data_IF_991029008265
#
_entry.id   IF_991029008265
#
_cell.length_a   1.000
_cell.length_b   1.000
_cell.length_c   1.000
_cell.angle_alpha   90.00
_cell.angle_beta   90.00
_cell.angle_gamma   90.00
#
_symmetry.space_group_name_H-M   'P 1'
#
loop_
_entity.id
_entity.type
_entity.pdbx_description
1 polymer ?
#
# COMPACT_ATOMS: atom_id res chain seq x y z
N UNK A 1 3.41 -24.74 -4.18
CA UNK A 1 2.29 -23.74 -3.61
C UNK A 1 3.07 -22.58 -3.14
N UNK A 2 3.28 -22.58 -1.75
CA UNK A 2 3.94 -21.76 -0.63
C UNK A 2 4.57 -20.63 -1.36
N UNK A 3 5.67 -21.29 -2.08
CA UNK A 3 7.31 -20.34 -2.58
C UNK A 3 6.32 -19.36 -3.70
N UNK A 4 5.93 -20.19 -4.28
CA UNK A 4 4.85 -19.54 -5.74
C UNK A 4 3.70 -18.53 -5.16
N UNK A 5 3.31 -18.59 -4.63
CA UNK A 5 2.36 -17.57 -3.84
C UNK A 5 2.90 -16.57 -3.50
N UNK A 6 3.72 -16.86 -2.24
CA UNK A 6 4.61 -15.59 -1.77
C UNK A 6 5.78 -15.07 -2.80
N UNK A 7 6.09 -15.36 -4.06
CA UNK A 7 6.56 -14.76 -4.52
C UNK A 7 5.62 -14.21 -5.46
N UNK A 8 4.75 -14.37 -5.66
CA UNK A 8 2.81 -13.56 -6.60
C UNK A 8 2.89 -12.20 -5.31
N UNK A 9 3.00 -12.21 -4.21
CA UNK A 9 2.34 -11.52 -2.72
C UNK A 9 3.26 -10.57 -2.38
N UNK A 10 4.51 -10.64 -2.80
CA UNK A 10 6.37 -10.44 -2.84
C UNK A 10 6.26 -9.35 -4.57
N UNK A 11 6.47 -9.73 -5.33
CA UNK A 11 6.54 -8.93 -6.47
C UNK A 11 5.24 -8.54 -6.91
N UNK A 12 5.88 -7.06 -6.68
CA UNK A 12 5.46 -5.76 -7.34
C UNK A 12 4.69 -5.88 -8.75
N UNK A 13 5.35 -6.85 -9.49
CA UNK A 13 5.01 -6.74 -10.89
C UNK A 13 4.39 -7.84 -11.28
N UNK A 14 4.02 -8.73 -10.40
CA UNK A 14 3.87 -10.57 -10.85
C UNK A 14 2.13 -9.89 -10.93
N UNK A 15 1.63 -9.12 -10.33
CA UNK A 15 0.24 -8.47 -9.59
C UNK A 15 -0.23 -8.40 -11.39
N UNK A 16 0.33 -7.31 -12.22
CA UNK A 16 0.15 -6.94 -13.34
C UNK A 16 0.40 -7.81 -14.50
N UNK A 17 0.59 -9.05 -14.24
CA UNK A 17 0.53 -10.58 -15.42
C UNK A 17 -0.43 -11.13 -14.96
N UNK A 18 -0.71 -11.18 -13.54
CA UNK A 18 -2.05 -12.06 -13.39
C UNK A 18 -2.92 -11.45 -11.81
N UNK A 19 -3.59 -10.43 -12.75
CA UNK A 19 -4.45 -9.39 -12.18
C UNK A 19 -6.08 -10.13 -10.91
N UNK A 20 -6.17 -11.80 -11.76
CA UNK A 20 -6.76 -12.05 -11.82
C UNK A 20 -7.00 -12.92 -9.97
N UNK A 21 -6.04 -13.12 -9.75
CA UNK A 21 -5.15 -13.34 -8.45
C UNK A 21 -5.48 -12.85 -7.36
N UNK A 22 -6.14 -11.55 -7.18
CA UNK A 22 -6.16 -10.87 -6.23
C UNK A 22 -7.95 -10.23 -6.28
N UNK A 23 -8.51 -10.66 -7.39
CA UNK A 23 -9.81 -10.82 -7.04
C UNK A 23 -10.54 -12.07 -6.17
N UNK A 24 -10.81 -11.42 -5.07
CA UNK A 24 -11.03 -12.42 -4.04
C UNK A 24 -12.48 -13.30 -4.17
N UNK A 25 -13.64 -12.52 -5.42
CA UNK A 25 -14.68 -12.76 -5.73
C UNK A 25 -15.15 -13.74 -6.79
N UNK A 26 -13.36 -14.26 -7.22
CA UNK A 26 -13.45 -15.22 -7.87
C UNK A 26 -13.44 -16.75 -7.59
N UNK A 27 -14.29 -17.65 -8.34
CA UNK A 27 -14.62 -18.71 -7.22
C UNK A 27 -13.56 -19.54 -6.91
N UNK A 28 -12.72 -19.60 -7.79
CA UNK A 28 -10.98 -20.46 -7.84
C UNK A 28 -9.97 -19.41 -6.89
N UNK A 29 -10.06 -18.60 -6.99
CA UNK A 29 -9.57 -17.64 -5.87
C UNK A 29 -10.00 -17.56 -4.55
N UNK A 30 -10.81 -17.52 -4.58
CA UNK A 30 -11.99 -17.96 -3.24
C UNK A 30 -11.63 -19.34 -2.48
N UNK A 31 -11.47 -20.24 -3.55
CA UNK A 31 -11.50 -21.71 -2.93
C UNK A 31 -9.63 -22.10 -2.47
N UNK A 32 -8.83 -21.55 -3.04
CA UNK A 32 -7.65 -21.17 -3.10
C UNK A 32 -7.58 -20.52 -1.65
N UNK A 33 -7.72 -19.27 -1.67
CA UNK A 33 -7.56 -18.82 -0.17
C UNK A 33 -7.95 -19.22 1.00
N UNK A 34 -9.07 -19.97 0.90
CA UNK A 34 -9.72 -21.01 1.89
C UNK A 34 -9.33 -21.72 2.32
N UNK A 35 -8.86 -22.68 1.15
CA UNK A 35 -7.62 -24.46 1.24
C UNK A 35 -6.38 -23.90 2.21
N UNK A 36 -6.01 -22.42 1.71
CA UNK A 36 -4.55 -22.07 2.13
C UNK A 36 -4.54 -21.65 3.15
N UNK A 37 -5.84 -20.91 3.80
CA UNK A 37 -5.69 -20.52 5.47
C UNK A 37 -5.94 -22.24 6.23
N UNK A 38 -7.02 -22.91 5.76
CA UNK A 38 -6.89 -24.43 6.22
C UNK A 38 -5.96 -24.89 6.85
N UNK A 39 -4.99 -25.07 5.75
CA UNK A 39 -3.89 -25.24 5.60
C UNK A 39 -2.53 -25.05 6.56
N UNK A 40 -2.60 -23.19 6.66
CA UNK A 40 -1.87 -22.56 7.43
C UNK A 40 -1.96 -22.77 8.92
N UNK A 41 -3.53 -22.78 9.26
CA UNK A 41 -4.28 -23.13 10.39
C UNK A 41 -3.07 -24.11 11.45
N UNK A 42 -2.92 -25.63 10.69
CA UNK A 42 -1.85 -26.34 10.83
C UNK A 42 -0.21 -26.30 10.72
N UNK A 43 0.44 -25.29 11.12
CA UNK A 43 0.99 -24.75 10.83
C UNK A 43 1.65 -25.19 12.66
N UNK A 44 2.81 -26.02 12.38
CA UNK A 44 3.27 -26.00 13.67
C UNK A 44 4.95 -25.55 13.83
N UNK A 45 4.53 -24.34 14.79
CA UNK A 45 6.32 -23.93 15.04
C UNK A 45 6.90 -24.55 16.03
N UNK A 46 7.74 -25.46 15.73
CA UNK A 46 8.93 -26.53 16.58
C UNK A 46 8.70 -27.74 15.89
N UNK A 47 8.36 -29.00 17.42
CA UNK A 47 8.37 -30.05 17.17
C UNK A 47 6.69 -30.69 16.92
N UNK A 48 6.94 -31.33 15.29
CA UNK A 48 5.79 -31.87 14.59
C UNK A 48 5.41 -32.64 15.47
N UNK A 49 4.02 -32.70 15.82
CA UNK A 49 3.29 -33.61 16.55
C UNK A 49 3.27 -35.09 16.25
N UNK A 50 3.58 -36.15 16.36
CA UNK A 50 3.60 -37.53 15.80
C UNK A 50 2.35 -38.27 15.32
N UNK A 51 1.36 -37.97 15.88
CA UNK A 51 -0.18 -38.47 16.06
C UNK A 51 -0.27 -38.30 14.45
N UNK A 52 -0.76 -39.82 14.13
CA UNK A 52 -1.23 -40.36 12.62
C UNK A 52 -2.17 -39.33 12.37
N UNK A 53 -3.49 -39.04 13.36
CA UNK A 53 -3.95 -38.21 13.05
C UNK A 53 -3.70 -36.92 12.44
N UNK A 54 -3.02 -36.10 13.05
CA UNK A 54 -2.26 -35.23 12.57
C UNK A 54 -1.53 -34.72 11.49
N UNK A 55 -0.88 -35.81 11.26
CA UNK A 55 -0.15 -36.28 9.92
C UNK A 55 -0.76 -36.10 9.03
N UNK A 56 -1.78 -36.95 8.69
CA UNK A 56 -2.86 -37.16 7.80
C UNK A 56 -4.01 -35.96 7.47
N UNK A 57 -4.39 -34.90 8.61
CA UNK A 57 -5.12 -34.09 7.77
C UNK A 57 -3.93 -32.95 7.74
N UNK A 58 -2.63 -32.39 8.27
CA UNK A 58 -1.79 -31.66 7.62
C UNK A 58 -1.50 -32.11 6.27
N UNK A 59 -1.46 -33.47 5.86
CA UNK A 59 -1.18 -34.16 4.38
C UNK A 59 -2.60 -33.69 3.03
N UNK A 60 -3.57 -33.85 4.09
CA UNK A 60 -5.16 -33.88 3.29
C UNK A 60 -5.39 -32.24 2.65
N UNK A 61 -5.10 -31.27 4.27
CA UNK A 61 -5.19 -29.92 3.32
C UNK A 61 -4.15 -29.06 2.61
N UNK A 62 -2.75 -29.89 2.64
CA UNK A 62 -1.81 -29.67 1.89
C UNK A 62 -1.83 -29.50 0.64
N UNK A 63 -2.29 -30.72 0.16
CA UNK A 63 -2.43 -31.05 -0.98
C UNK A 63 -3.96 -30.41 -1.34
N UNK A 64 -5.09 -29.91 -0.70
CA UNK A 64 -6.18 -29.49 -1.06
C UNK A 64 -5.73 -27.97 -1.48
N UNK A 65 -5.04 -27.18 -0.80
CA UNK A 65 -4.13 -25.59 -1.06
C UNK A 65 -3.19 -25.98 -2.01
N UNK A 66 -2.97 -26.96 -2.43
CA UNK A 66 -2.12 -27.15 -3.53
C UNK A 66 -3.07 -26.96 -4.54
N UNK A 67 -3.89 -28.17 -4.91
CA UNK A 67 -4.53 -28.36 -5.78
C UNK A 67 -5.98 -26.93 -6.46
N UNK A 68 -5.90 -26.33 -5.45
CA UNK A 68 -6.89 -25.03 -5.17
C UNK A 68 -6.15 -24.27 -5.76
N UNK A 69 -4.57 -23.85 -5.57
CA UNK A 69 -3.61 -23.15 -6.04
C UNK A 69 -3.23 -23.08 -7.76
N UNK A 70 -2.80 -24.61 -7.82
CA UNK A 70 -3.33 -24.83 -9.37
C UNK A 70 -4.37 -24.83 -10.41
N UNK A 71 -5.30 -24.36 -9.54
CA UNK A 71 -6.61 -24.61 -10.59
C UNK A 71 -6.93 -22.95 -10.71
N UNK A 72 -6.47 -22.25 -9.45
CA UNK A 72 -6.68 -20.18 -9.70
C UNK A 72 -5.50 -20.09 -9.88
N UNK A 73 -3.88 -20.71 -10.54
CA UNK A 73 -3.16 -19.65 -11.37
C UNK A 73 -2.95 -20.28 -12.74
N UNK A 74 -3.86 -21.54 -13.10
CA UNK A 74 -4.36 -21.74 -14.24
C UNK A 74 -5.54 -20.95 -14.86
N UNK A 75 -6.35 -20.46 -14.10
CA UNK A 75 -7.09 -19.79 -14.83
C UNK A 75 -6.50 -18.65 -15.09
N UNK A 76 -5.85 -17.86 -14.06
CA UNK A 76 -5.44 -16.36 -13.79
C UNK A 76 -4.60 -16.67 -15.47
N UNK A 77 -4.07 -17.43 -15.43
CA UNK A 77 -3.22 -17.64 -16.70
C UNK A 77 -3.10 -17.88 -18.08
N UNK A 78 -4.67 -18.12 -17.61
CA UNK A 78 -5.44 -18.43 -19.19
C UNK A 78 -6.07 -17.22 -19.54
N UNK A 79 -6.89 -16.07 -18.34
CA UNK A 79 -7.62 -15.41 -18.32
C UNK A 79 -6.57 -14.10 -19.04
N UNK A 80 -5.55 -13.41 -18.98
CA UNK A 80 -4.76 -13.01 -19.21
C UNK A 80 -5.39 -11.92 -18.45
N UNK A 81 -5.44 -10.49 -19.49
CA UNK A 81 -6.22 -9.62 -19.46
C UNK A 81 -7.82 -9.53 -19.73
N UNK A 82 -8.30 -10.82 -20.14
CA UNK A 82 -9.81 -10.70 -20.96
C UNK A 82 -10.75 -10.60 -19.81
N UNK A 83 -10.83 -10.31 -18.68
CA UNK A 83 -12.11 -10.13 -17.32
C UNK A 83 -11.99 -9.00 -17.37
N UNK A 84 -11.10 -7.93 -17.81
CA UNK A 84 -10.67 -6.96 -17.83
C UNK A 84 -11.55 -5.80 -18.48
N UNK A 85 -12.15 -4.74 -18.48
CA UNK A 85 -12.50 -3.68 -19.74
C UNK A 85 -11.23 -3.22 -20.26
N UNK A 86 -11.49 -2.31 -21.34
CA UNK A 86 -10.38 -1.97 -22.17
C UNK A 86 -9.71 -0.86 -21.67
N UNK A 87 -10.35 -0.01 -20.66
CA UNK A 87 -9.85 1.09 -19.68
C UNK A 87 -9.00 0.53 -18.53
N UNK A 88 -9.44 -0.70 -17.96
CA UNK A 88 -8.84 -1.18 -16.56
C UNK A 88 -7.63 -1.81 -17.16
N UNK A 89 -7.54 -2.09 -18.65
CA UNK A 89 -6.33 -2.96 -19.41
C UNK A 89 -5.29 -1.89 -19.40
N UNK A 90 -6.15 -0.51 -19.60
CA UNK A 90 -4.95 0.90 -20.09
C UNK A 90 -4.37 1.68 -18.75
N UNK A 91 -5.43 1.17 -17.95
CA UNK A 91 -4.93 1.51 -16.78
C UNK A 91 -3.69 0.92 -16.05
N UNK A 92 -4.54 -0.61 -16.08
CA UNK A 92 -3.11 -1.42 -15.62
C UNK A 92 -1.81 -1.20 -16.52
N UNK A 93 -1.93 -1.08 -17.27
CA UNK A 93 -0.57 -0.65 -18.31
C UNK A 93 0.32 0.37 -18.05
N UNK A 94 -0.62 1.62 -17.91
CA UNK A 94 0.33 2.55 -17.00
C UNK A 94 0.30 2.65 -15.84
N UNK A 95 -0.11 1.95 -15.05
CA UNK A 95 0.47 1.76 -14.01
C UNK A 95 1.67 1.02 -13.75
N UNK A 96 1.71 -0.22 -14.57
CA UNK A 96 3.14 -1.23 -14.82
C UNK A 96 4.11 -0.36 -15.06
N UNK A 97 3.95 0.59 -16.20
CA UNK A 97 5.25 1.87 -16.67
C UNK A 97 5.83 2.67 -15.48
N UNK A 98 4.84 3.09 -14.45
CA UNK A 98 4.86 3.35 -13.21
C UNK A 98 5.57 2.79 -12.47
N UNK A 99 5.36 1.63 -12.05
CA UNK A 99 5.88 0.93 -10.74
C UNK A 99 7.27 0.71 -11.34
N UNK A 100 7.33 0.08 -13.02
CA UNK A 100 9.16 0.53 -13.07
C UNK A 100 9.84 1.30 -12.63
N UNK A 101 9.33 2.38 -13.23
CA UNK A 101 10.32 3.40 -12.58
C UNK A 101 10.24 4.13 -11.16
N UNK A 102 9.09 3.43 -10.40
CA UNK A 102 9.59 3.67 -9.05
C UNK A 102 10.30 2.77 -8.46
N UNK A 103 10.49 1.57 -9.20
CA UNK A 103 11.38 0.64 -8.56
C UNK A 103 12.99 0.64 -9.34
N UNK A 104 13.16 1.66 -10.44
CA UNK A 104 14.35 1.49 -10.89
C UNK A 104 15.37 2.81 -9.69
N UNK A 105 16.19 2.07 -9.19
CA UNK A 105 17.28 2.35 -8.80
C UNK A 105 18.01 3.61 -9.39
N UNK A 106 18.52 3.17 -10.64
CA UNK A 106 18.84 4.81 -11.36
C UNK A 106 17.93 5.79 -11.61
N UNK A 107 16.37 5.71 -11.56
CA UNK A 107 15.85 7.08 -11.71
C UNK A 107 16.37 7.76 -10.08
N UNK A 108 15.74 9.00 -10.70
CA UNK A 108 16.13 10.10 -9.83
C UNK A 108 14.91 10.39 -8.34
N UNK A 109 14.90 10.27 -7.13
CA UNK A 109 14.47 10.32 -6.50
C UNK A 109 12.83 10.41 -6.44
N UNK A 110 12.99 11.89 -6.56
CA UNK A 110 11.76 12.77 -7.25
C UNK A 110 11.08 11.96 -8.01
N UNK A 111 11.76 11.79 -9.33
CA UNK A 111 10.93 10.61 -10.11
C UNK A 111 10.50 9.75 -9.91
N UNK A 112 10.94 8.91 -8.79
CA UNK A 112 10.59 7.53 -8.29
C UNK A 112 9.40 7.59 -7.17
N UNK A 113 9.35 8.45 -6.96
CA UNK A 113 8.30 9.41 -5.82
C UNK A 113 7.02 9.83 -6.35
N UNK A 114 7.13 10.01 -7.59
CA UNK A 114 5.80 11.01 -8.65
C UNK A 114 5.35 9.52 -9.34
N UNK A 115 6.33 8.39 -9.86
CA UNK A 115 5.69 6.86 -10.29
C UNK A 115 5.11 6.53 -9.66
N UNK A 116 5.18 6.55 -7.83
CA UNK A 116 4.74 5.98 -7.03
C UNK A 116 2.81 6.68 -7.10
N UNK A 117 2.83 7.66 -6.34
CA UNK A 117 1.83 8.44 -6.47
C UNK A 117 0.86 8.09 -8.07
N UNK A 118 1.65 7.82 -9.12
CA UNK A 118 0.93 7.71 -10.28
C UNK A 118 0.29 6.29 -10.13
N UNK A 119 1.14 5.39 -9.87
CA UNK A 119 0.43 3.99 -9.53
C UNK A 119 -1.03 3.88 -8.55
N UNK A 120 -0.40 4.67 -7.20
CA UNK A 120 -1.67 4.84 -6.45
C UNK A 120 -2.83 5.13 -6.85
N UNK A 121 -2.81 6.34 -7.77
CA UNK A 121 -4.05 6.83 -8.28
C UNK A 121 -4.73 6.18 -9.56
N UNK A 122 -3.54 5.39 -10.30
CA UNK A 122 -4.19 4.55 -11.53
C UNK A 122 -5.37 3.15 -10.98
N UNK A 123 -4.57 2.40 -9.42
CA UNK A 123 -5.32 1.57 -9.05
C UNK A 123 -6.86 1.72 -8.31
N UNK A 124 -6.74 3.08 -7.41
CA UNK A 124 -7.71 3.66 -7.32
C UNK A 124 -9.08 4.06 -8.45
N UNK A 125 -8.48 4.69 -9.54
CA UNK A 125 -9.22 4.66 -11.00
C UNK A 125 -9.70 3.13 -11.51
N UNK A 126 -9.06 2.22 -11.21
CA UNK A 126 -9.21 0.79 -12.22
C UNK A 126 -9.88 -0.14 -10.90
N UNK A 127 -10.40 0.30 -9.87
CA UNK A 127 -11.18 -0.48 -8.98
C UNK A 127 -10.86 -1.49 -8.60
N UNK A 128 -9.47 -2.03 -9.03
CA UNK A 128 -8.89 -3.73 -8.38
C UNK A 128 -8.25 -3.26 -7.47
N UNK A 129 -8.66 -4.44 -6.42
CA UNK A 129 -8.65 -4.72 -5.14
C UNK A 129 -7.11 -4.85 -5.11
N UNK A 130 -6.06 -3.93 -4.76
CA UNK A 130 -4.68 -4.77 -4.90
C UNK A 130 -4.51 -5.30 -3.59
N UNK A 131 -3.42 -6.12 -3.26
CA UNK A 131 -3.45 -7.31 -2.42
C UNK A 131 -2.15 -6.30 -0.97
N UNK A 132 -2.79 -5.95 -0.01
CA UNK A 132 -1.93 -4.68 1.15
C UNK A 132 -0.88 -5.34 1.16
N UNK A 133 -0.26 -6.69 1.26
CA UNK A 133 1.27 -7.24 0.94
C UNK A 133 2.15 -5.90 -0.16
N UNK A 134 1.22 -5.95 -1.39
CA UNK A 134 2.04 -5.76 -2.64
C UNK A 134 2.27 -3.95 -2.13
N UNK A 135 1.24 -3.60 -1.62
CA UNK A 135 1.05 -1.78 -1.21
C UNK A 135 1.84 -1.79 -0.19
N UNK A 136 2.17 -2.66 0.77
CA UNK A 136 3.38 -1.94 1.66
C UNK A 136 4.72 -2.72 1.12
N UNK A 137 4.69 -3.49 0.51
CA UNK A 137 6.36 -3.14 0.09
C UNK A 137 6.51 -2.45 -0.98
N UNK A 138 5.66 -1.96 -1.72
CA UNK A 138 5.68 -1.23 -2.53
C UNK A 138 6.65 0.10 -1.77
N UNK A 139 5.33 0.74 -0.32
CA UNK A 139 6.15 1.66 0.58
C UNK A 139 7.13 1.28 0.93
N UNK A 140 7.34 0.11 1.20
CA UNK A 140 8.85 -0.06 2.05
C UNK A 140 9.88 0.21 1.23
N UNK A 141 9.87 -0.15 -0.27
CA UNK A 141 11.08 -0.31 -1.21
C UNK A 141 11.23 1.42 -1.46
N UNK A 142 10.46 2.14 -1.33
CA UNK A 142 10.16 4.05 -1.67
C UNK A 142 10.87 4.35 -0.57
N UNK A 143 10.48 4.00 0.95
CA UNK A 143 10.73 4.72 1.69
C UNK A 143 12.29 4.47 2.02
N UNK A 144 13.03 3.02 1.59
CA UNK A 144 14.37 2.75 1.70
C UNK A 144 15.26 3.41 0.65
N UNK A 145 14.88 3.53 -0.45
CA UNK A 145 15.20 4.32 -2.03
C UNK A 145 15.63 5.74 -1.14
N UNK A 146 14.41 6.34 -0.75
CA UNK A 146 14.19 7.72 -0.51
C UNK A 146 15.06 8.36 0.35
N UNK A 147 15.50 7.37 1.62
CA UNK A 147 16.62 7.22 2.91
C UNK A 147 17.75 7.35 2.29
N UNK A 148 18.32 6.60 1.13
CA UNK A 148 19.37 6.38 0.40
C UNK A 148 19.77 7.45 0.32
N UNK A 149 18.77 8.58 -0.61
CA UNK A 149 19.21 9.98 -1.01
C UNK A 149 19.46 11.64 -0.20
N UNK A 150 18.63 11.26 1.12
CA UNK A 150 19.28 12.40 2.32
C UNK A 150 20.43 12.19 2.18
N UNK A 151 21.46 13.16 1.66
CA UNK A 151 22.63 13.35 2.26
C UNK A 151 22.47 13.12 3.75
N UNK A 152 23.52 12.18 4.24
CA UNK A 152 23.52 12.77 5.75
C UNK A 152 23.67 14.01 6.25
N UNK A 153 23.00 14.72 7.23
CA UNK A 153 23.69 16.17 7.12
C UNK A 153 24.11 16.14 8.50
N UNK A 154 25.71 16.41 8.61
CA UNK A 154 26.24 16.00 10.00
C UNK A 154 25.82 16.67 10.87
N UNK A 155 25.24 16.77 11.82
CA UNK A 155 24.41 17.40 12.87
C UNK A 155 24.31 18.85 13.14
N UNK A 156 23.19 19.30 12.90
CA UNK A 156 23.07 20.64 13.36
C UNK A 156 22.70 20.27 14.44
N UNK A 157 23.75 20.94 15.61
CA UNK A 157 23.67 20.60 16.51
C UNK A 157 22.04 21.51 17.35
N UNK A 158 21.45 20.45 18.22
CA UNK A 158 20.93 21.74 19.59
C UNK A 158 21.41 22.56 19.48
N UNK A 159 20.76 23.62 18.81
CA UNK A 159 21.02 25.19 19.32
C UNK A 159 19.73 25.49 20.76
N UNK A 160 20.15 25.57 21.59
CA UNK A 160 19.36 25.80 23.04
C UNK A 160 18.39 27.25 22.12
N UNK A 161 16.86 26.96 22.06
CA UNK A 161 16.31 28.12 22.20
C UNK A 161 16.27 28.56 23.55
N UNK A 162 16.34 30.34 23.56
CA UNK A 162 16.22 30.42 24.86
C UNK A 162 14.97 30.58 25.02
N UNK A 163 14.66 29.95 26.63
CA UNK A 163 13.96 29.61 27.70
C UNK A 163 12.91 30.96 27.79
N UNK A 164 11.66 31.23 27.47
CA UNK A 164 10.83 32.02 27.57
C UNK A 164 9.81 31.61 28.72
N UNK A 165 10.72 32.37 29.46
CA UNK A 165 10.01 32.57 30.66
C UNK A 165 8.76 32.76 31.10
N UNK A 166 7.49 31.91 31.02
CA UNK A 166 6.47 31.77 31.04
C UNK A 166 6.02 32.75 32.86
N UNK A 167 6.15 33.98 33.17
CA UNK A 167 5.72 34.50 34.30
C UNK A 167 5.22 35.64 34.54
N UNK A 168 4.33 36.44 33.84
CA UNK A 168 3.45 37.44 34.60
C UNK A 168 2.79 37.84 33.12
N UNK A 169 1.78 37.70 33.67
CA UNK A 169 0.20 37.79 32.93
C UNK A 169 -0.56 37.83 34.13
N UNK A 170 -0.81 38.57 35.31
CA UNK A 170 -1.77 38.99 36.34
C UNK A 170 -1.44 40.06 37.18
N UNK A 171 -2.46 41.15 37.42
CA UNK A 171 -2.76 42.50 37.53
C UNK A 171 -2.67 43.47 36.40
N UNK A 172 -3.47 44.60 36.72
CA UNK A 172 -4.71 44.83 37.29
C UNK A 172 -5.68 45.42 36.27
N UNK A 173 -7.07 45.88 37.23
CA UNK A 173 -8.70 45.80 35.88
C UNK A 173 -8.69 47.04 35.63
N UNK A 174 -9.82 47.72 35.34
CA UNK A 174 -10.14 48.63 33.94
C UNK A 174 -10.11 50.20 34.25
N UNK A 175 -10.33 51.42 33.45
CA UNK A 175 -11.07 52.26 33.30
C UNK A 175 -11.15 52.97 31.81
N UNK A 176 -12.09 53.25 31.59
CA UNK A 176 -13.10 54.18 30.82
C UNK A 176 -12.60 54.58 29.47
N UNK A 177 -13.78 54.55 28.89
CA UNK A 177 -14.21 55.65 27.92
C UNK A 177 -13.68 56.52 26.96
N UNK A 178 -13.85 56.06 25.45
CA UNK A 178 -15.10 57.28 25.06
C UNK A 178 -14.41 56.91 23.23
N UNK A 179 -16.09 56.64 23.32
CA UNK A 179 -17.02 57.45 21.63
C UNK A 179 -15.98 57.95 20.27
N UNK A 180 -16.88 57.82 19.28
CA UNK A 180 -16.86 58.29 17.44
C UNK A 180 -15.77 57.69 17.25
N UNK A 181 -16.57 57.26 15.88
CA UNK A 181 -17.64 58.07 14.81
C UNK A 181 -17.94 56.66 14.10
N UNK A 182 -18.97 56.66 13.02
CA UNK A 182 -19.77 56.29 11.81
C UNK A 182 -18.61 56.51 10.87
N UNK A 183 -18.92 55.72 9.68
CA UNK A 183 -19.99 55.09 9.35
C UNK A 183 -20.07 53.89 7.64
N UNK A 184 -20.63 53.67 7.08
CA UNK A 184 -20.21 52.40 5.76
C UNK A 184 -20.04 52.85 4.62
N UNK A 185 -19.29 52.24 4.45
CA UNK A 185 -18.78 52.46 2.91
C UNK A 185 -19.42 50.94 1.77
N UNK A 186 -20.12 50.91 1.01
CA UNK A 186 -20.60 50.17 0.29
C UNK A 186 -19.65 49.81 -0.89
N UNK A 187 -19.12 48.68 -1.35
CA UNK A 187 -18.77 48.30 -2.36
C UNK A 187 -19.30 47.96 -3.75
N UNK A 188 -19.65 48.82 -4.59
CA UNK A 188 -19.89 48.01 -5.85
C UNK A 188 -19.09 47.59 -7.28
N UNK A 189 -19.02 46.31 -7.92
CA UNK A 189 -17.99 46.30 -8.54
C UNK A 189 -18.43 46.97 -10.10
N UNK A 190 -17.17 47.28 -11.11
CA UNK A 190 -17.97 48.10 -12.33
C UNK A 190 -17.93 46.67 -13.47
N UNK A 191 -18.64 47.26 -14.77
CA UNK A 191 -19.01 46.58 -15.83
C UNK A 191 -17.93 45.88 -16.43
#
# INVERSE_FOLDING_TARGET
MREEFAAYETDATAFFHRPLLADRTHPLVQAFYTAFAHADALRVDGTVPDELGFVRDFADRAVAAETAWRAAYAAASASGDSGLSAEQRTLLRRAESAIKVALDDRSPPNERATAYRRVTELFGKAHIDVPASIATELRHQIESATRKTLPDRPGQGLEAHPKIDRLSCQSAVPDNNCDQAEGPTTWMPPE
#
